data_IF_570445077271
#
_entry.id   IF_570445077271
#
_cell.length_a   1.000
_cell.length_b   1.000
_cell.length_c   1.000
_cell.angle_alpha   90.00
_cell.angle_beta   90.00
_cell.angle_gamma   90.00
#
_symmetry.space_group_name_H-M   'P 1'
#
loop_
_entity.id
_entity.type
_entity.pdbx_description
1 polymer ?
#
# COMPACT_ATOMS: atom_id res chain seq x y z
N UNK A 1 20.57 5.16 20.40
CA UNK A 1 19.65 4.28 19.85
C UNK A 1 19.98 4.47 18.20
N UNK A 2 20.67 3.16 17.86
CA UNK A 2 20.62 3.09 16.63
C UNK A 2 19.60 2.68 15.43
N UNK A 3 19.74 3.44 14.63
CA UNK A 3 18.23 3.22 14.14
C UNK A 3 18.86 1.66 13.42
N UNK A 4 18.13 0.52 13.81
CA UNK A 4 17.99 -0.66 12.68
C UNK A 4 17.79 -0.22 11.80
N UNK A 5 18.44 -0.48 11.03
CA UNK A 5 18.22 -0.35 9.32
C UNK A 5 16.88 -1.45 8.81
N UNK A 6 15.74 -1.00 8.93
CA UNK A 6 14.55 -1.47 8.35
C UNK A 6 15.31 -1.80 6.72
N UNK A 7 15.07 -2.67 6.43
CA UNK A 7 15.37 -2.90 4.61
C UNK A 7 13.99 -2.25 3.78
N UNK A 8 14.03 -1.62 3.67
CA UNK A 8 13.37 -0.21 2.64
C UNK A 8 12.57 -1.34 1.99
N UNK A 9 11.69 -2.43 2.21
CA UNK A 9 10.71 -3.27 1.73
C UNK A 9 9.27 -2.76 1.21
N UNK A 10 9.14 -1.40 1.91
CA UNK A 10 8.01 -0.12 1.67
C UNK A 10 7.50 -0.04 0.40
N UNK A 11 8.67 0.18 -0.51
CA UNK A 11 8.78 0.87 -2.19
C UNK A 11 8.41 -0.04 -3.04
N UNK A 12 8.75 -1.12 -3.13
CA UNK A 12 8.89 -2.26 -3.93
C UNK A 12 7.64 -3.35 -3.78
N UNK A 13 5.86 -2.99 -4.89
CA UNK A 13 5.21 -4.00 -5.07
C UNK A 13 5.06 -5.04 -5.75
N UNK A 14 6.53 -5.40 -6.35
CA UNK A 14 6.19 -6.34 -7.13
C UNK A 14 8.08 -6.25 -7.41
N UNK A 15 8.51 -8.19 -6.96
CA UNK A 15 9.76 -8.45 -7.27
C UNK A 15 10.45 -8.33 -8.94
N UNK A 16 10.58 -6.63 -9.83
CA UNK A 16 11.42 -6.72 -10.69
C UNK A 16 10.90 -5.26 -11.29
N UNK A 17 12.22 -4.39 -11.09
CA UNK A 17 11.86 -3.01 -11.62
C UNK A 17 11.81 -3.51 -13.27
N UNK A 18 10.64 -2.64 -13.95
CA UNK A 18 10.40 -3.35 -15.41
C UNK A 18 11.02 -3.60 -16.13
N UNK A 19 11.29 -4.33 -17.31
CA UNK A 19 13.11 -4.34 -18.21
C UNK A 19 12.41 -3.30 -18.95
N UNK A 20 13.42 -2.87 -19.72
CA UNK A 20 13.66 -2.14 -20.53
C UNK A 20 12.78 -2.20 -21.85
N UNK A 21 11.66 -1.80 -22.71
CA UNK A 21 11.18 -2.60 -23.63
C UNK A 21 12.36 -2.25 -24.71
N UNK A 22 12.70 -3.80 -25.08
CA UNK A 22 13.43 -3.55 -26.64
C UNK A 22 12.80 -3.13 -27.73
N UNK A 23 12.99 -2.35 -28.57
CA UNK A 23 12.09 -2.04 -29.63
C UNK A 23 12.61 -3.06 -30.99
N UNK A 24 11.91 -4.55 -31.22
CA UNK A 24 12.64 -4.77 -32.36
C UNK A 24 11.05 -5.40 -32.84
N UNK A 25 10.82 -4.56 -34.06
CA UNK A 25 9.57 -4.98 -35.03
C UNK A 25 9.89 -6.23 -35.70
N UNK A 26 8.93 -6.95 -36.84
CA UNK A 26 8.71 -7.70 -37.79
C UNK A 26 8.57 -8.84 -38.16
N UNK A 27 7.85 -9.17 -38.88
CA UNK A 27 7.58 -10.45 -39.38
C UNK A 27 6.15 -11.53 -39.72
N UNK A 28 5.39 -10.79 -40.89
CA UNK A 28 4.10 -11.39 -40.99
C UNK A 28 4.39 -12.81 -41.45
N UNK A 29 3.15 -14.32 -41.34
CA UNK A 29 3.35 -14.96 -41.62
C UNK A 29 1.78 -15.62 -41.90
N UNK A 30 1.01 -15.15 -42.75
CA UNK A 30 -0.07 -16.12 -43.25
C UNK A 30 -0.21 -17.46 -43.46
N UNK A 31 -1.01 -18.53 -43.32
CA UNK A 31 -1.72 -19.72 -44.03
C UNK A 31 -2.95 -19.83 -43.67
N UNK A 32 -3.49 -20.04 -44.98
CA UNK A 32 -4.69 -20.67 -44.55
C UNK A 32 -4.98 -22.17 -44.51
N UNK A 33 -6.05 -22.48 -44.08
CA UNK A 33 -7.06 -23.62 -43.90
C UNK A 33 -8.19 -23.70 -43.79
N UNK A 34 -9.24 -23.71 -44.86
CA UNK A 34 -10.49 -23.82 -45.09
C UNK A 34 -11.28 -25.46 -44.03
N UNK A 35 -12.41 -25.18 -43.69
CA UNK A 35 -13.84 -26.18 -42.94
C UNK A 35 -13.40 -27.05 -42.34
N UNK A 36 -14.66 -27.09 -41.85
CA UNK A 36 -15.93 -27.58 -41.86
C UNK A 36 -17.14 -27.36 -40.78
N UNK A 37 -18.27 -27.64 -41.60
CA UNK A 37 -19.18 -27.78 -41.52
C UNK A 37 -20.29 -28.11 -40.11
N UNK A 38 -20.80 -27.67 -39.18
CA UNK A 38 -22.30 -29.14 -38.30
C UNK A 38 -22.87 -27.69 -37.49
N UNK A 39 -23.81 -27.83 -37.82
CA UNK A 39 -25.33 -27.50 -36.89
C UNK A 39 -25.36 -27.79 -35.27
N UNK A 40 -25.48 -27.07 -34.21
CA UNK A 40 -25.81 -27.60 -33.20
C UNK A 40 -26.04 -25.90 -32.78
N UNK A 41 -27.62 -25.69 -32.36
CA UNK A 41 -27.34 -24.53 -31.51
C UNK A 41 -27.92 -24.98 -29.81
N UNK A 42 -27.01 -24.76 -29.27
CA UNK A 42 -27.04 -24.95 -27.86
C UNK A 42 -26.71 -23.93 -27.23
N UNK A 43 -27.49 -23.53 -26.83
CA UNK A 43 -27.63 -22.25 -26.37
C UNK A 43 -27.37 -22.24 -25.16
N UNK A 44 -26.05 -21.11 -24.45
CA UNK A 44 -25.02 -21.14 -24.46
C UNK A 44 -25.07 -20.48 -22.88
N UNK A 45 -24.88 -21.62 -21.63
CA UNK A 45 -25.14 -21.25 -20.14
C UNK A 45 -23.66 -21.30 -19.89
N UNK A 46 -22.59 -21.36 -20.99
CA UNK A 46 -20.86 -20.79 -20.48
C UNK A 46 -20.67 -19.39 -20.93
N UNK A 47 -21.42 -18.84 -22.11
CA UNK A 47 -21.32 -17.65 -22.37
C UNK A 47 -21.76 -16.58 -21.58
N UNK A 48 -22.82 -16.89 -20.73
CA UNK A 48 -23.48 -16.60 -20.60
C UNK A 48 -23.54 -16.29 -18.95
N UNK A 49 -23.05 -17.26 -18.42
CA UNK A 49 -22.01 -17.60 -16.94
C UNK A 49 -20.74 -16.27 -16.92
N UNK A 50 -19.85 -16.26 -18.20
CA UNK A 50 -18.66 -15.95 -17.95
C UNK A 50 -19.39 -14.23 -18.66
N UNK A 51 -20.31 -13.79 -19.54
CA UNK A 51 -20.90 -12.06 -19.58
C UNK A 51 -20.67 -11.90 -18.04
N UNK A 52 -22.11 -12.64 -17.44
CA UNK A 52 -22.13 -11.86 -16.15
C UNK A 52 -21.05 -11.57 -15.10
N UNK A 53 -19.82 -12.94 -14.96
CA UNK A 53 -18.46 -12.71 -14.53
C UNK A 53 -17.97 -11.30 -14.98
N UNK A 54 -17.34 -11.21 -15.91
CA UNK A 54 -16.69 -9.46 -17.06
C UNK A 54 -17.65 -8.42 -16.45
N UNK A 55 -19.11 -8.60 -16.69
CA UNK A 55 -19.67 -7.15 -16.50
C UNK A 55 -19.49 -7.01 -14.90
N UNK A 56 -19.33 -7.99 -13.34
CA UNK A 56 -19.36 -7.87 -12.11
C UNK A 56 -17.76 -7.07 -11.96
N UNK A 57 -16.88 -8.19 -12.79
CA UNK A 57 -15.37 -7.65 -13.11
C UNK A 57 -15.25 -5.89 -13.46
N UNK A 58 -16.07 -5.54 -13.92
CA UNK A 58 -16.28 -4.09 -14.76
C UNK A 58 -16.74 -2.85 -13.82
N UNK A 59 -17.95 -3.54 -12.91
CA UNK A 59 -18.47 -3.14 -11.61
C UNK A 59 -17.15 -2.69 -10.73
N UNK A 60 -17.14 -3.82 -10.32
CA UNK A 60 -16.18 -3.50 -9.12
C UNK A 60 -14.95 -2.73 -9.26
N UNK A 61 -14.21 -2.57 -11.17
CA UNK A 61 -13.19 -1.42 -11.07
C UNK A 61 -13.78 -0.19 -11.93
N UNK A 62 -14.97 -0.31 -11.85
CA UNK A 62 -15.83 1.67 -12.12
C UNK A 62 -15.40 2.05 -10.70
N UNK A 63 -16.16 0.90 -9.23
CA UNK A 63 -16.20 0.79 -8.55
C UNK A 63 -14.78 1.49 -7.51
N UNK A 64 -14.30 0.96 -7.82
CA UNK A 64 -12.86 0.99 -7.44
C UNK A 64 -11.89 2.44 -7.72
N UNK A 65 -12.12 2.99 -8.89
CA UNK A 65 -11.60 4.12 -10.00
C UNK A 65 -12.79 5.27 -8.86
N UNK A 66 -13.73 5.17 -8.47
CA UNK A 66 -15.11 6.07 -8.19
C UNK A 66 -15.22 6.56 -6.91
N UNK A 67 -14.01 5.78 -5.44
CA UNK A 67 -14.31 5.97 -4.39
C UNK A 67 -12.94 5.10 -3.95
N UNK A 68 -12.48 5.69 -2.36
CA UNK A 68 -11.60 5.58 -1.79
C UNK A 68 -10.65 6.58 -2.10
N UNK A 69 -10.72 7.38 -2.40
CA UNK A 69 -10.09 8.67 -2.83
C UNK A 69 -9.02 9.67 -1.44
N UNK A 70 -10.00 9.93 -0.66
CA UNK A 70 -9.49 10.30 0.21
C UNK A 70 -8.53 9.08 1.23
N UNK A 71 -7.65 10.17 1.94
CA UNK A 71 -6.67 9.10 3.04
C UNK A 71 -7.30 8.13 3.90
N UNK A 72 -6.47 6.78 4.30
CA UNK A 72 -7.29 6.55 5.72
C UNK A 72 -6.54 7.05 6.53
N UNK A 73 -7.95 6.51 7.69
CA UNK A 73 -7.66 7.28 9.13
C UNK A 73 -6.19 7.13 9.98
N UNK A 74 -5.44 5.87 9.36
CA UNK A 74 -4.45 5.33 9.84
C UNK A 74 -2.86 6.44 9.31
N UNK A 75 -3.43 7.47 8.41
CA UNK A 75 -2.44 8.38 7.19
C UNK A 75 -2.40 9.77 8.50
N UNK A 76 -3.58 9.58 9.32
CA UNK A 76 -3.66 11.14 10.73
C UNK A 76 -2.95 11.02 11.28
N UNK A 77 -2.17 12.19 11.85
CA UNK A 77 -2.12 12.26 13.09
C UNK A 77 -2.78 12.34 14.38
N UNK A 78 -3.11 11.23 15.76
CA UNK A 78 -3.95 11.49 16.09
C UNK A 78 -3.54 12.70 17.16
N UNK A 79 -2.71 13.22 17.00
CA UNK A 79 -2.56 14.13 18.05
C UNK A 79 -2.99 15.70 17.57
N UNK A 80 -2.29 16.13 16.30
CA UNK A 80 -3.35 17.25 15.64
C UNK A 80 -4.20 16.60 14.44
N UNK A 81 -4.89 15.73 13.91
CA UNK A 81 -5.38 15.34 13.16
C UNK A 81 -5.33 16.16 11.66
N UNK A 82 -3.73 16.59 11.32
CA UNK A 82 -3.45 16.65 10.50
C UNK A 82 -2.86 15.40 9.69
N UNK A 83 -3.11 14.77 8.24
CA UNK A 83 -2.32 14.28 7.43
C UNK A 83 -0.78 14.22 7.78
N UNK A 84 -0.28 12.91 7.71
CA UNK A 84 1.15 12.73 8.03
C UNK A 84 2.03 12.49 6.61
N UNK A 85 3.11 13.19 6.42
CA UNK A 85 3.93 12.51 5.27
C UNK A 85 3.88 11.42 4.65
N UNK A 86 3.69 11.45 3.64
CA UNK A 86 4.12 10.19 3.03
C UNK A 86 5.49 9.42 2.86
N UNK A 87 6.17 8.15 3.09
CA UNK A 87 5.33 7.16 3.36
C UNK A 87 5.32 7.79 5.23
N UNK A 88 3.85 7.19 5.91
CA UNK A 88 3.79 7.30 7.04
C UNK A 88 4.58 6.99 8.37
N UNK A 89 5.64 6.02 8.19
CA UNK A 89 6.31 5.47 9.19
C UNK A 89 7.87 6.24 9.12
N UNK A 90 7.88 6.91 8.09
CA UNK A 90 9.27 7.61 8.29
C UNK A 90 9.32 9.24 9.12
N UNK A 91 7.50 9.62 8.65
CA UNK A 91 7.51 10.70 9.20
C UNK A 91 6.59 11.03 10.80
N UNK A 92 6.88 9.99 11.29
CA UNK A 92 5.92 9.25 12.39
C UNK A 92 6.16 8.47 13.40
N UNK A 93 6.42 8.00 14.97
CA UNK A 93 6.18 7.46 15.89
C UNK A 93 4.82 6.85 16.10
N UNK A 94 5.13 5.38 16.40
CA UNK A 94 4.23 4.24 16.46
C UNK A 94 4.47 4.20 18.11
N UNK A 95 2.88 4.35 18.88
CA UNK A 95 3.23 4.62 20.25
C UNK A 95 2.19 2.39 20.33
N UNK A 96 3.51 1.85 21.23
CA UNK A 96 3.05 0.26 21.20
C UNK A 96 2.13 0.17 21.95
N UNK A 97 1.58 1.28 23.33
CA UNK A 97 1.18 1.42 24.41
C UNK A 97 -0.49 1.52 23.78
N UNK A 98 -1.06 2.26 22.57
CA UNK A 98 -2.42 2.26 22.35
C UNK A 98 -2.16 2.16 20.66
N UNK A 99 -1.41 1.70 20.21
CA UNK A 99 -1.35 1.53 18.32
C UNK A 99 -1.29 2.63 17.78
N UNK A 100 -1.46 4.33 18.43
CA UNK A 100 -1.52 5.05 17.91
C UNK A 100 -0.75 5.80 17.35
N UNK A 101 -0.36 6.51 16.21
CA UNK A 101 0.77 7.27 15.09
C UNK A 101 0.49 8.75 15.49
N UNK A 102 1.98 9.18 15.83
CA UNK A 102 2.01 10.98 15.88
C UNK A 102 2.96 11.02 14.83
N UNK A 103 2.70 12.55 14.93
CA UNK A 103 3.56 12.84 13.60
C UNK A 103 5.32 13.42 13.92
N UNK A 104 6.04 13.34 13.56
CA UNK A 104 7.05 13.58 14.30
C UNK A 104 7.68 15.35 14.99
N UNK A 105 6.51 16.17 14.60
CA UNK A 105 6.66 17.48 14.86
C UNK A 105 5.36 17.16 16.47
N UNK A 106 4.49 16.99 16.44
CA UNK A 106 3.38 16.68 17.55
C UNK A 106 4.87 16.14 18.58
N UNK A 107 5.51 14.93 18.24
CA UNK A 107 6.56 14.10 18.88
C UNK A 107 7.10 15.33 19.83
N UNK A 108 8.12 16.29 18.89
CA UNK A 108 8.85 17.09 19.37
C UNK A 108 8.30 17.92 20.01
N UNK A 109 7.16 18.38 20.09
CA UNK A 109 6.49 19.53 21.14
C UNK A 109 6.48 19.44 22.01
N UNK A 110 6.26 17.84 22.76
CA UNK A 110 5.81 16.64 23.41
C UNK A 110 7.45 16.03 24.18
N UNK A 111 7.99 16.26 23.99
CA UNK A 111 9.86 16.04 24.47
C UNK A 111 10.24 17.19 25.00
N UNK A 112 9.79 18.70 23.89
CA UNK A 112 9.98 20.09 25.13
C UNK A 112 9.61 20.23 26.32
N UNK A 113 8.03 19.85 26.37
CA UNK A 113 7.29 19.32 27.61
C UNK A 113 7.63 18.63 28.43
N UNK A 114 8.52 17.96 28.49
CA UNK A 114 9.13 16.96 29.28
C UNK A 114 8.06 16.05 29.37
N UNK A 115 7.24 15.14 28.09
CA UNK A 115 6.46 14.15 28.66
C UNK A 115 7.15 13.18 27.56
N UNK A 116 8.50 13.66 27.23
CA UNK A 116 9.48 12.42 26.04
C UNK A 116 9.20 11.03 26.90
N UNK A 117 8.88 10.75 28.15
CA UNK A 117 8.88 8.90 29.03
C UNK A 117 7.47 8.65 29.06
N UNK A 118 6.56 9.07 28.43
CA UNK A 118 5.04 8.36 28.46
C UNK A 118 4.65 9.07 27.12
N UNK A 119 3.41 7.70 26.91
CA UNK A 119 2.61 7.92 25.79
C UNK A 119 1.72 9.37 25.92
N UNK A 120 1.58 10.49 25.38
CA UNK A 120 0.76 11.54 24.89
C UNK A 120 -0.51 11.20 25.18
N UNK A 121 -1.45 10.44 24.09
CA UNK A 121 -2.27 9.97 24.52
C UNK A 121 -3.24 8.63 25.60
N UNK A 122 -2.22 7.83 25.82
CA UNK A 122 -2.74 6.88 27.31
C UNK A 122 -2.00 7.17 28.53
N UNK A 123 -0.51 8.41 28.43
CA UNK A 123 0.07 8.09 29.50
C UNK A 123 0.66 6.76 30.07
N UNK A 124 0.68 6.06 29.24
CA UNK A 124 1.51 4.50 29.54
C UNK A 124 2.94 4.86 29.39
N UNK A 125 3.74 4.39 30.40
CA UNK A 125 5.47 4.59 30.19
C UNK A 125 5.91 4.21 28.66
N UNK A 126 6.69 4.80 28.06
CA UNK A 126 7.47 4.33 27.08
C UNK A 126 8.43 3.49 27.21
N UNK A 127 7.82 2.14 26.61
CA UNK A 127 8.93 0.74 27.09
C UNK A 127 10.49 1.12 26.55
N UNK A 128 11.22 1.02 26.75
CA UNK A 128 12.55 1.29 26.02
C UNK A 128 13.69 -0.16 25.40
N UNK A 129 12.76 -1.46 25.65
CA UNK A 129 13.36 -2.89 25.57
C UNK A 129 12.66 -3.44 24.63
N UNK A 130 12.84 -4.58 24.03
CA UNK A 130 12.38 -5.15 22.93
C UNK A 130 10.79 -5.80 23.41
N UNK A 131 11.47 -6.80 24.48
CA UNK A 131 10.45 -7.40 25.19
C UNK A 131 9.13 -6.64 25.97
N UNK A 132 9.77 -5.17 26.44
CA UNK A 132 8.42 -4.91 26.85
C UNK A 132 7.38 -4.41 25.89
N UNK A 133 8.33 -3.80 24.93
CA UNK A 133 7.71 -3.40 23.54
C UNK A 133 6.76 -4.09 22.75
N UNK A 134 7.08 -5.29 22.63
CA UNK A 134 6.38 -6.56 22.29
C UNK A 134 5.47 -7.44 23.18
N UNK A 135 5.35 -7.16 24.35
CA UNK A 135 4.70 -7.81 25.19
C UNK A 135 3.53 -6.65 25.17
N UNK A 136 3.42 -5.51 25.04
CA UNK A 136 2.09 -4.46 24.95
C UNK A 136 1.82 -5.08 23.71
N UNK A 137 2.42 -4.93 22.81
CA UNK A 137 1.46 -5.68 21.24
C UNK A 137 0.97 -6.23 21.43
N UNK A 138 1.63 -7.38 21.78
CA UNK A 138 0.55 -8.85 22.35
C UNK A 138 -0.19 -8.87 22.76
N UNK A 139 -0.48 -8.14 23.75
CA UNK A 139 -1.43 -7.62 25.14
C UNK A 139 -2.52 -7.59 23.95
N UNK A 140 -2.51 -6.27 23.32
CA UNK A 140 -3.54 -5.40 22.02
C UNK A 140 -3.43 -7.15 21.12
N UNK A 141 -3.19 -7.54 20.28
CA UNK A 141 -3.33 -8.25 19.78
C UNK A 141 -4.29 -9.29 20.28
N UNK A 142 -4.08 -9.63 21.31
CA UNK A 142 -5.03 -10.55 22.07
C UNK A 142 -5.83 -9.96 22.49
N UNK A 143 -6.29 -8.80 22.42
CA UNK A 143 -7.95 -8.02 22.18
C UNK A 143 -8.40 -7.56 20.77
N UNK A 144 -8.02 -7.88 19.88
CA UNK A 144 -8.59 -8.02 18.96
C UNK A 144 -8.46 -6.62 17.99
N UNK A 145 -7.07 -5.82 18.42
CA UNK A 145 -6.45 -4.78 17.84
C UNK A 145 -5.77 -4.81 16.67
N UNK A 146 -6.60 -4.77 15.51
CA UNK A 146 -6.09 -5.18 13.97
C UNK A 146 -5.06 -4.33 13.51
N UNK A 147 -4.56 -3.18 14.12
CA UNK A 147 -2.93 -2.61 14.12
C UNK A 147 -1.91 -3.13 14.85
N UNK A 148 -2.17 -3.81 15.94
CA UNK A 148 -1.58 -4.40 16.68
C UNK A 148 -1.37 -5.53 16.11
N UNK A 149 -2.37 -6.83 15.52
CA UNK A 149 -1.94 -7.99 14.86
C UNK A 149 -1.21 -7.67 13.66
N UNK A 150 -1.34 -7.04 12.66
CA UNK A 150 -0.56 -6.35 11.51
C UNK A 150 0.70 -5.72 12.00
N UNK A 151 1.26 -5.35 13.00
CA UNK A 151 2.62 -4.87 13.19
C UNK A 151 3.15 -6.25 13.92
N UNK A 152 3.04 -6.94 14.85
CA UNK A 152 2.87 -8.40 15.48
C UNK A 152 3.47 -8.97 14.12
N UNK A 153 2.59 -9.22 12.92
CA UNK A 153 3.13 -10.05 11.67
C UNK A 153 4.51 -9.07 11.19
N UNK A 154 4.33 -7.81 11.29
CA UNK A 154 5.96 -7.41 10.72
C UNK A 154 6.73 -8.04 11.20
N UNK A 155 6.71 -8.02 12.90
CA UNK A 155 7.84 -8.12 13.36
C UNK A 155 8.32 -9.84 13.10
N UNK A 156 7.31 -10.88 13.22
CA UNK A 156 7.84 -12.19 12.63
C UNK A 156 8.23 -11.75 11.46
N UNK A 157 7.76 -11.73 10.39
CA UNK A 157 7.74 -11.40 9.17
C UNK A 157 9.49 -11.10 8.84
N UNK A 158 10.44 -10.04 9.79
CA UNK A 158 11.34 -9.67 9.25
C UNK A 158 11.75 -9.89 10.68
N UNK A 159 11.68 -10.72 11.95
CA UNK A 159 12.71 -11.14 12.85
C UNK A 159 12.71 -9.89 13.62
N UNK A 160 11.77 -8.94 14.01
CA UNK A 160 12.27 -7.79 14.82
C UNK A 160 12.01 -7.74 16.31
N UNK A 161 12.29 -6.91 16.98
CA UNK A 161 12.31 -6.89 18.39
C UNK A 161 12.63 -8.07 19.61
N UNK A 162 13.35 -8.90 19.04
CA UNK A 162 13.97 -10.09 19.61
C UNK A 162 13.15 -11.19 19.27
N UNK A 163 12.05 -11.04 18.20
CA UNK A 163 10.99 -12.26 17.49
C UNK A 163 12.27 -12.82 16.73
N UNK A 164 12.55 -14.08 16.58
CA UNK A 164 12.82 -15.00 15.21
C UNK A 164 12.13 -14.64 14.16
N UNK A 165 12.82 -14.52 13.08
CA UNK A 165 11.43 -14.42 11.42
C UNK A 165 11.19 -15.81 11.49
N UNK A 166 10.00 -15.64 11.25
CA UNK A 166 8.58 -16.51 10.78
C UNK A 166 7.44 -16.22 9.76
N UNK A 167 7.91 -16.50 8.90
CA UNK A 167 6.59 -16.26 7.84
C UNK A 167 5.71 -16.48 7.95
N UNK A 168 5.48 -17.91 7.87
CA UNK A 168 4.44 -18.72 8.27
C UNK A 168 3.06 -18.17 8.97
N UNK A 169 3.72 -17.63 10.11
CA UNK A 169 3.03 -17.29 11.13
C UNK A 169 3.00 -15.87 10.87
N UNK A 170 4.11 -14.78 10.31
CA UNK A 170 3.30 -13.83 10.19
C UNK A 170 2.17 -13.54 8.95
N UNK A 171 2.04 -14.08 7.84
CA UNK A 171 1.22 -15.00 6.92
C UNK A 171 -0.83 -14.97 7.73
N UNK A 172 -0.39 -15.54 8.91
CA UNK A 172 -1.64 -16.06 9.24
C UNK A 172 -2.12 -14.96 10.34
N UNK A 173 -0.92 -13.68 11.20
CA UNK A 173 -1.43 -12.95 11.78
C UNK A 173 -1.80 -11.46 10.67
N UNK A 174 -1.29 -11.53 9.48
CA UNK A 174 -1.48 -10.89 8.51
C UNK A 174 -2.91 -10.89 7.89
N UNK A 175 -3.43 -11.86 8.22
CA UNK A 175 -4.72 -12.51 7.73
C UNK A 175 -5.60 -12.24 8.70
N UNK A 176 -5.39 -12.58 9.70
CA UNK A 176 -6.35 -12.33 11.16
C UNK A 176 -6.54 -10.49 11.21
N UNK A 177 -5.69 -10.15 11.24
CA UNK A 177 -5.42 -8.33 11.28
C UNK A 177 -6.08 -8.03 9.94
N UNK A 178 -5.85 -8.08 8.20
CA UNK A 178 -6.82 -8.06 7.53
C UNK A 178 -8.20 -8.20 7.90
N UNK A 179 -8.73 -9.29 8.20
CA UNK A 179 -10.07 -9.80 8.70
C UNK A 179 -10.62 -8.70 9.59
N UNK A 180 -9.83 -8.27 10.61
CA UNK A 180 -10.33 -7.49 11.60
C UNK A 180 -9.93 -5.88 11.06
N UNK A 181 -9.91 -5.66 9.79
CA UNK A 181 -9.96 -4.84 9.14
C UNK A 181 -8.47 -3.76 8.82
N UNK A 182 -7.60 -4.45 9.04
CA UNK A 182 -6.31 -3.68 8.89
C UNK A 182 -5.79 -3.37 7.15
N UNK A 183 -5.09 -2.13 6.82
CA UNK A 183 -5.25 -2.07 5.51
C UNK A 183 -3.71 -2.28 5.29
N UNK A 184 -3.52 -1.72 6.15
CA UNK A 184 -1.60 -2.31 6.03
C UNK A 184 -1.13 -3.63 6.31
N UNK A 185 -2.40 -4.73 6.58
CA UNK A 185 -2.02 -6.14 6.73
C UNK A 185 -2.76 -6.55 4.98
N UNK A 186 -4.04 -6.22 4.71
CA UNK A 186 -4.43 -6.15 3.05
C UNK A 186 -3.11 -5.88 2.31
N UNK A 187 -2.10 -4.58 2.35
CA UNK A 187 -1.47 -4.57 1.52
C UNK A 187 -0.16 -5.26 1.50
N UNK A 188 0.41 -5.67 2.54
CA UNK A 188 1.10 -6.87 2.65
C UNK A 188 0.99 -8.15 2.34
N UNK A 189 -0.41 -8.60 3.14
CA UNK A 189 -1.08 -9.71 1.84
C UNK A 189 -0.99 -9.53 0.29
N UNK A 190 -1.32 -8.52 -0.64
CA UNK A 190 -1.50 -7.94 -1.22
C UNK A 190 0.16 -8.43 -2.54
N UNK A 191 1.26 -7.74 -1.40
CA UNK A 191 2.51 -8.09 -1.98
C UNK A 191 3.05 -9.61 -1.90
N UNK A 192 2.39 -10.32 -0.66
CA UNK A 192 3.06 -11.76 -0.37
C UNK A 192 2.49 -13.04 -1.38
N UNK A 193 1.17 -12.55 -1.63
CA UNK A 193 0.71 -13.42 -2.54
C UNK A 193 1.12 -12.58 -4.63
N UNK A 194 1.11 -11.42 -4.23
CA UNK A 194 1.54 -11.03 -6.00
C UNK A 194 2.85 -11.87 -6.11
N UNK A 195 3.81 -11.68 -5.28
CA UNK A 195 5.14 -11.93 -5.68
C UNK A 195 5.78 -13.36 -5.46
N UNK A 196 4.96 -14.18 -4.34
CA UNK A 196 5.29 -15.15 -3.83
C UNK A 196 5.94 -14.85 -2.43
N UNK A 197 5.96 -16.13 -1.61
CA UNK A 197 7.18 -16.03 -0.31
C UNK A 197 7.76 -16.98 -0.52
N UNK A 198 9.03 -17.02 -1.10
CA UNK A 198 10.57 -18.07 -1.65
C UNK A 198 10.16 -19.14 -0.45
N UNK A 199 9.82 -20.56 -0.70
CA UNK A 199 9.15 -21.93 0.03
C UNK A 199 8.04 -21.72 0.83
N UNK A 200 7.23 -20.80 0.82
CA UNK A 200 6.68 -20.46 1.73
C UNK A 200 5.02 -20.60 1.31
N UNK A 201 5.28 -19.42 0.16
CA UNK A 201 3.54 -18.96 -0.50
C UNK A 201 4.23 -19.12 -1.89
N UNK A 202 3.33 -19.60 -2.71
CA UNK A 202 3.15 -19.61 -4.41
C UNK A 202 3.05 -18.54 -4.66
N UNK A 203 3.28 -18.13 -6.01
CA UNK A 203 2.25 -16.45 -6.84
C UNK A 203 1.33 -16.97 -7.18
N UNK A 204 0.31 -15.99 -6.39
CA UNK A 204 -0.90 -15.77 -6.96
C UNK A 204 -1.47 -13.76 -6.81
N UNK A 205 -0.98 -14.04 -7.77
CA UNK A 205 -1.31 -12.45 -8.42
C UNK A 205 -2.63 -11.80 -8.40
N UNK A 206 -3.43 -12.63 -8.97
CA UNK A 206 -5.18 -12.27 -8.39
C UNK A 206 -5.43 -12.26 -7.44
N UNK A 207 -4.79 -13.08 -6.00
CA UNK A 207 -5.53 -12.48 -4.72
C UNK A 207 -4.46 -11.61 -4.06
N UNK A 208 -3.30 -11.30 -4.48
CA UNK A 208 -2.31 -10.15 -4.32
C UNK A 208 -3.12 -9.03 -4.50
N UNK A 209 -3.95 -9.02 -5.99
CA UNK A 209 -4.68 -8.02 -6.50
C UNK A 209 -5.75 -7.81 -5.74
N UNK A 210 -6.45 -8.85 -5.21
CA UNK A 210 -7.40 -8.70 -4.39
C UNK A 210 -7.85 -8.07 -3.36
N UNK A 211 -6.06 -8.34 -2.56
CA UNK A 211 -6.06 -7.48 -1.02
C UNK A 211 -5.76 -6.36 -1.71
N UNK A 212 -5.06 -5.99 -2.32
CA UNK A 212 -4.65 -4.51 -2.83
C UNK A 212 -5.62 -3.67 -2.98
N UNK A 213 -6.78 -4.24 -3.81
CA UNK A 213 -8.02 -3.66 -3.91
C UNK A 213 -9.12 -3.33 -3.05
N UNK A 214 -8.71 -4.03 -2.35
CA UNK A 214 -9.69 -4.27 -0.64
C UNK A 214 -9.28 -2.84 0.12
N UNK A 215 -7.45 -3.04 0.05
CA UNK A 215 -7.29 -1.42 0.88
C UNK A 215 -7.33 -0.45 0.58
N UNK A 216 -6.82 -0.44 -0.97
CA UNK A 216 -7.21 1.11 -1.64
C UNK A 216 -8.58 1.50 -2.27
N UNK A 217 -9.21 0.49 -1.89
CA UNK A 217 -10.85 1.11 -1.54
C UNK A 217 -11.53 1.83 -0.58
N UNK A 218 -10.59 1.50 0.44
CA UNK A 218 -10.71 2.01 1.91
C UNK A 218 -9.48 3.65 1.88
N UNK A 219 -8.43 3.97 0.96
CA UNK A 219 -7.90 5.12 0.98
C UNK A 219 -6.22 4.64 1.33
N UNK A 220 -5.83 3.44 1.33
CA UNK A 220 -4.98 2.89 1.84
C UNK A 220 -3.47 3.41 0.03
N UNK A 221 -3.34 4.39 0.46
CA UNK A 221 -1.69 4.83 -0.74
C UNK A 221 -0.89 4.26 -0.93
N UNK A 222 -0.56 3.36 -0.75
CA UNK A 222 0.42 2.05 -0.94
C UNK A 222 0.09 1.32 -1.91
N UNK A 223 -1.54 0.78 -1.44
CA UNK A 223 -2.18 -0.55 -2.42
C UNK A 223 -2.68 0.21 -3.44
N UNK A 224 -2.85 1.74 -3.68
CA UNK A 224 -3.48 2.20 -4.37
C UNK A 224 -2.12 2.49 -5.94
N UNK A 225 -1.27 3.06 -5.14
CA UNK A 225 0.00 2.78 -6.04
C UNK A 225 0.87 1.05 -6.73
N UNK A 226 0.60 0.34 -5.88
CA UNK A 226 0.78 -1.07 -6.46
C UNK A 226 -0.25 -1.59 -7.36
N UNK A 227 -1.83 -1.07 -6.98
CA UNK A 227 -2.55 -1.64 -8.37
C UNK A 227 -1.88 -0.62 -9.85
N UNK A 228 -1.33 0.47 -9.98
CA UNK A 228 -0.80 1.24 -10.54
C UNK A 228 0.22 0.49 -11.46
N UNK A 229 0.94 -0.18 -10.63
CA UNK A 229 2.50 -0.84 -10.87
C UNK A 229 1.79 -2.00 -11.78
N UNK A 230 1.11 -2.75 -11.19
CA UNK A 230 0.74 -3.96 -12.00
C UNK A 230 -0.53 -3.94 -13.41
N UNK A 231 -0.43 -2.50 -13.52
CA UNK A 231 -1.70 -2.01 -14.83
C UNK A 231 0.40 -1.88 -16.05
N UNK A 232 1.38 -1.18 -15.20
CA UNK A 232 2.01 -1.11 -15.90
C UNK A 232 2.83 -2.42 -16.43
N UNK A 233 3.01 -3.52 -15.68
CA UNK A 233 3.05 -4.80 -15.36
C UNK A 233 2.48 -5.75 -17.12
N UNK A 234 0.79 -5.00 -16.61
CA UNK A 234 0.42 -5.79 -17.61
C UNK A 234 0.20 -5.02 -18.97
N UNK A 235 0.59 -4.44 -19.17
CA UNK A 235 0.51 -3.19 -20.31
C UNK A 235 -0.47 -2.06 -20.41
N UNK A 236 -1.21 -1.94 -19.52
CA UNK A 236 -2.28 -1.20 -19.02
C UNK A 236 -2.16 -0.04 -18.76
N UNK A 237 -1.39 1.35 -19.54
CA UNK A 237 -0.68 2.55 -19.00
C UNK A 237 -2.14 3.21 -18.71
N UNK A 238 -3.39 3.19 -18.95
CA UNK A 238 -4.18 4.00 -18.52
C UNK A 238 -4.57 3.38 -17.38
N UNK A 239 -4.78 2.33 -17.19
CA UNK A 239 -5.24 1.90 -15.96
C UNK A 239 -4.30 2.36 -14.80
N UNK A 240 -3.10 1.94 -15.34
CA UNK A 240 -1.84 2.66 -14.39
C UNK A 240 -1.70 4.30 -13.79
N UNK A 241 -2.21 5.04 -14.92
CA UNK A 241 -2.70 5.78 -14.71
C UNK A 241 -3.84 6.86 -14.18
N UNK A 242 -4.76 5.88 -13.83
CA UNK A 242 -5.75 6.19 -13.33
C UNK A 242 -5.88 6.40 -11.89
N UNK A 243 -4.84 4.41 -11.51
CA UNK A 243 -4.41 4.38 -9.83
C UNK A 243 -3.29 5.23 -9.54
N UNK A 244 -2.38 5.48 -10.33
CA UNK A 244 -1.50 6.95 -9.91
C UNK A 244 -2.15 8.12 -9.38
N UNK A 245 -3.32 8.62 -10.60
CA UNK A 245 -3.33 9.90 -10.36
C UNK A 245 -4.29 10.19 -8.53
N UNK A 246 -4.91 8.91 -8.78
CA UNK A 246 -5.31 8.74 -7.28
C UNK A 246 -4.39 8.92 -6.14
N UNK A 247 -3.52 8.14 -6.06
CA UNK A 247 -2.62 7.80 -5.35
C UNK A 247 -1.86 9.30 -5.39
N UNK A 248 -1.53 10.03 -6.00
CA UNK A 248 -0.46 11.55 -6.65
C UNK A 248 -1.34 12.30 -5.93
N UNK A 249 -2.91 12.21 -6.19
CA UNK A 249 -3.61 13.39 -5.47
C UNK A 249 -3.41 12.78 -4.23
N UNK A 250 -3.44 12.03 -3.39
CA UNK A 250 -2.44 11.57 -2.04
C UNK A 250 -1.82 11.93 -1.42
N UNK A 251 -0.99 12.11 -2.14
CA UNK A 251 0.28 12.61 -2.02
C UNK A 251 1.87 12.11 -2.21
N UNK A 252 1.25 11.04 -2.77
CA UNK A 252 2.72 9.84 -2.95
C UNK A 252 3.69 10.18 -4.29
N UNK A 253 4.78 10.42 -3.96
CA UNK A 253 5.78 10.63 -4.75
C UNK A 253 5.98 9.57 -5.72
N UNK A 254 5.98 9.00 -5.14
CA UNK A 254 6.50 7.52 -6.32
C UNK A 254 5.01 7.21 -7.01
N UNK A 255 4.05 7.87 -7.46
CA UNK A 255 2.82 7.50 -8.21
C UNK A 255 2.89 9.08 -9.00
N UNK A 256 3.21 10.14 -8.09
CA UNK A 256 3.58 11.02 -9.42
C UNK A 256 4.85 11.11 -10.23
N UNK A 257 5.67 10.58 -9.70
CA UNK A 257 7.11 9.96 -10.74
C UNK A 257 6.64 8.97 -11.61
N UNK A 258 5.62 8.39 -11.65
CA UNK A 258 5.15 6.99 -12.79
C UNK A 258 4.49 7.88 -13.55
N UNK A 259 3.69 8.98 -13.79
CA UNK A 259 2.64 9.60 -14.21
C UNK A 259 3.85 10.51 -14.83
N UNK A 260 4.70 11.08 -14.13
CA UNK A 260 5.69 11.31 -14.92
C UNK A 260 6.61 10.77 -16.33
N UNK A 261 6.57 9.74 -15.75
CA UNK A 261 7.09 8.54 -17.00
C UNK A 261 6.14 8.51 -17.96
N UNK A 262 5.07 8.42 -17.87
CA UNK A 262 3.71 8.24 -18.64
C UNK A 262 4.04 9.38 -19.10
N UNK A 263 4.12 9.73 -18.90
CA UNK A 263 4.07 11.57 -19.68
C UNK A 263 4.93 11.93 -20.50
N UNK A 264 6.43 11.34 -20.03
CA UNK A 264 7.68 11.49 -21.06
C UNK A 264 7.61 10.31 -22.37
N UNK A 265 6.73 9.34 -22.19
CA UNK A 265 6.74 8.52 -23.04
C UNK A 265 5.38 8.33 -23.66
N UNK A 266 4.60 9.66 -23.88
CA UNK A 266 3.53 10.13 -24.71
C UNK A 266 2.21 9.35 -24.49
N UNK A 267 2.12 8.50 -23.42
CA UNK A 267 1.06 7.78 -22.87
C UNK A 267 0.37 8.61 -22.08
N UNK A 268 0.83 9.50 -21.31
CA UNK A 268 0.07 10.76 -20.33
C UNK A 268 -0.13 11.99 -21.62
N UNK A 269 -1.00 12.56 -21.24
CA UNK A 269 -1.22 14.13 -21.83
C UNK A 269 -1.21 14.94 -21.02
N UNK A 270 -0.26 16.35 -21.59
CA UNK A 270 -0.01 17.46 -20.45
C UNK A 270 -1.33 17.68 -19.78
N UNK A 271 -2.22 17.58 -19.81
CA UNK A 271 -3.45 17.98 -19.25
C UNK A 271 -3.74 17.25 -17.80
N UNK A 272 -3.44 15.93 -17.98
CA UNK A 272 -3.35 14.51 -17.25
C UNK A 272 -2.32 14.92 -16.02
N UNK A 273 -0.97 14.79 -16.51
CA UNK A 273 0.41 15.44 -15.96
C UNK A 273 0.35 16.46 -14.98
N UNK A 274 -0.43 17.63 -15.65
CA UNK A 274 -1.18 19.00 -14.63
C UNK A 274 -1.61 18.84 -14.07
N UNK A 275 -2.86 18.02 -14.04
CA UNK A 275 -3.90 17.74 -13.16
C UNK A 275 -3.13 17.14 -12.05
N UNK A 276 -2.54 15.68 -12.04
CA UNK A 276 -1.56 15.51 -11.26
C UNK A 276 -0.76 16.09 -10.35
N UNK A 277 0.14 17.08 -11.34
CA UNK A 277 1.25 17.79 -10.42
C UNK A 277 0.25 18.57 -9.31
N UNK A 278 -0.71 19.41 -10.00
CA UNK A 278 -1.47 20.28 -9.15
C UNK A 278 -2.37 19.05 -7.41
N UNK A 279 -2.70 18.10 -7.90
CA UNK A 279 -3.18 17.58 -6.73
C UNK A 279 -2.29 17.02 -5.74
N UNK A 280 -1.07 16.69 -6.03
CA UNK A 280 0.15 15.90 -5.39
C UNK A 280 0.75 17.46 -4.70
N UNK A 281 0.71 18.60 -5.30
CA UNK A 281 1.33 20.14 -4.26
C UNK A 281 0.46 20.45 -3.82
N UNK A 282 -1.45 19.95 -3.60
CA UNK A 282 -1.81 20.42 -2.50
C UNK A 282 -1.87 19.35 -1.69
N UNK A 283 -1.76 18.09 -1.97
CA UNK A 283 -1.76 17.12 -0.91
C UNK A 283 -0.11 17.18 0.51
N UNK A 284 0.85 18.19 -0.19
CA UNK A 284 1.60 17.95 0.26
C UNK A 284 1.69 19.35 1.34
N UNK A 285 1.17 20.35 0.17
CA UNK A 285 0.94 21.74 1.45
C UNK A 285 0.28 21.11 2.59
N UNK A 286 -1.23 20.36 2.30
CA UNK A 286 -1.91 19.73 3.60
C UNK A 286 -1.17 19.25 4.78
N UNK A 287 -0.18 18.41 4.30
CA UNK A 287 0.53 17.76 5.39
C UNK A 287 1.89 18.89 5.87
N UNK A 288 1.98 20.00 5.75
CA UNK A 288 3.12 20.46 6.46
C UNK A 288 2.40 21.20 7.96
N UNK A 289 3.86 21.29 8.40
CA UNK A 289 3.25 22.05 9.45
C UNK A 289 5.24 22.64 10.11
N UNK A 290 4.72 23.99 11.00
CA UNK A 290 5.82 24.38 11.52
C UNK A 290 6.79 23.46 12.67
N UNK A 291 6.06 22.68 13.08
CA UNK A 291 6.47 21.71 14.11
C UNK A 291 6.95 20.72 13.40
N UNK A 292 6.33 19.72 11.91
CA UNK A 292 6.84 19.08 11.31
C UNK A 292 8.38 19.38 10.59
N UNK A 293 8.29 20.66 10.15
CA UNK A 293 9.56 21.36 9.29
C UNK A 293 10.79 21.21 10.43
N UNK A 294 10.46 21.78 11.64
CA UNK A 294 11.04 21.76 12.78
C UNK A 294 11.75 20.21 13.03
N UNK A 295 11.30 19.57 13.05
CA UNK A 295 11.20 18.07 13.37
C UNK A 295 12.87 17.88 12.45
N UNK A 296 11.92 17.71 11.39
CA UNK A 296 13.06 17.73 10.05
C UNK A 296 14.30 18.28 9.87
N UNK A 297 14.53 19.28 10.66
CA UNK A 297 15.44 20.21 10.65
C UNK A 297 16.87 19.84 12.13
N UNK A 298 15.83 19.21 12.42
CA UNK A 298 16.56 18.43 13.89
C UNK A 298 17.04 17.00 13.81
N UNK A 299 16.97 16.45 12.47
CA UNK A 299 16.61 15.19 12.08
C UNK A 299 15.99 14.16 13.18
N UNK A 300 14.99 14.35 13.27
CA UNK A 300 13.86 13.54 13.61
C UNK A 300 13.11 12.38 12.68
#
# INVERSE_FOLDING_TARGET
MEPTSSTNDSHDCVHSAAPARDDTSLGNGLTDISSRTGEEEAVNSDEESSAESVDSAMRHLKRLLTHGHERAECDFCAICFLPIELPVWQHSNFNACCMKTECEGCYLVALRRGIGDRCHFCRAPLPRDDISIIAMIQKRARKGDASATSFLAMQYHHGGLGLAKDVPRAIELYTTAAELGSLEAHSRLGRIYYNGADGVVEENKARGINHWQQAAMKGHVLSRHCLGVVGIHDGDDELALQHWMISAKMGYEESMNGIKALFTDGQATEAQYSEALRGYQAAVEEMKSPQREEAKRLGF
#
